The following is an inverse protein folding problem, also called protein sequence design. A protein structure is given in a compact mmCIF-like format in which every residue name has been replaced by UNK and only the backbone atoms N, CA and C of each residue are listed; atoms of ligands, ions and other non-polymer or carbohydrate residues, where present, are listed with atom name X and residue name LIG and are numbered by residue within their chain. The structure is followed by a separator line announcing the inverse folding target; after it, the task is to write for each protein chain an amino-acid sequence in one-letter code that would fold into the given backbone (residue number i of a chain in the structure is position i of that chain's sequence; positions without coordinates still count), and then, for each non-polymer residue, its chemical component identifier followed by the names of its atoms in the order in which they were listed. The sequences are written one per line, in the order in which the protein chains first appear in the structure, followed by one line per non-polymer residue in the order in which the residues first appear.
data_IF_394097444594
#
_entry.id   IF_394097444594
#
_cell.length_a   1.000
_cell.length_b   1.000
_cell.length_c   1.000
_cell.angle_alpha   90.00
_cell.angle_beta   90.00
_cell.angle_gamma   90.00
#
_symmetry.space_group_name_H-M   'P 1'
#
loop_
_entity.id
_entity.type
_entity.pdbx_description
1 polymer ?
#
# COMPACT_ATOMS: atom_id res chain seq x y z
N UNK A 1 -13.00 -2.12 21.07
CA UNK A 1 -13.10 -2.84 19.67
C UNK A 1 -12.51 -3.28 18.62
N UNK A 2 -12.10 -4.41 18.30
CA UNK A 2 -11.79 -4.77 17.03
C UNK A 2 -11.13 -3.35 16.09
N UNK A 3 -12.42 -2.96 15.48
CA UNK A 3 -12.08 -1.64 14.56
C UNK A 3 -11.51 -0.85 15.17
N UNK A 4 -11.29 -0.17 16.08
CA UNK A 4 -10.74 0.69 16.79
C UNK A 4 -9.26 0.26 16.98
N UNK A 5 -9.09 -0.28 17.40
CA UNK A 5 -7.61 -1.20 16.63
C UNK A 5 -7.24 -1.00 15.41
N UNK A 6 -7.68 -1.49 14.83
CA UNK A 6 -7.58 -1.68 13.02
C UNK A 6 -7.19 -0.22 12.63
N UNK A 7 -7.97 1.14 12.54
CA UNK A 7 -8.06 1.68 12.44
C UNK A 7 -6.68 2.90 13.40
N UNK A 8 -6.33 2.54 14.35
CA UNK A 8 -4.92 3.09 15.00
C UNK A 8 -4.01 2.39 14.38
N UNK A 9 -3.88 1.39 13.93
CA UNK A 9 -2.75 0.37 13.82
C UNK A 9 -2.75 0.60 12.06
N UNK A 10 -2.82 1.25 11.20
CA UNK A 10 -3.57 1.16 9.83
C UNK A 10 -1.54 2.20 9.43
N UNK A 11 -0.61 1.22 8.85
CA UNK A 11 0.63 1.22 8.69
C UNK A 11 0.98 2.81 7.21
N UNK A 12 -0.42 2.93 6.59
CA UNK A 12 -0.35 4.08 5.65
C UNK A 12 -0.16 5.65 6.42
N UNK A 13 -1.24 5.54 7.51
CA UNK A 13 -1.73 6.65 7.93
C UNK A 13 -0.92 7.76 8.07
N UNK A 14 0.17 7.00 9.03
CA UNK A 14 1.19 8.53 9.40
C UNK A 14 2.56 8.11 8.91
N UNK A 15 2.61 8.05 7.59
CA UNK A 15 4.16 7.70 7.17
C UNK A 15 4.37 9.57 6.60
N UNK A 16 5.52 9.80 6.92
CA UNK A 16 6.61 10.89 6.47
C UNK A 16 7.64 10.48 5.52
N UNK A 17 7.16 10.99 4.40
CA UNK A 17 7.76 10.88 3.60
C UNK A 17 8.77 12.04 3.03
N UNK A 18 8.68 13.15 3.69
CA UNK A 18 9.57 14.14 4.18
C UNK A 18 10.67 14.02 5.32
N UNK A 19 11.05 12.61 5.84
CA UNK A 19 11.84 11.59 6.49
C UNK A 19 12.98 12.19 6.06
N UNK A 20 14.71 12.45 6.81
CA UNK A 20 15.74 12.46 6.34
C UNK A 20 16.36 10.64 6.08
N UNK A 21 15.24 9.77 6.53
CA UNK A 21 15.80 8.06 6.46
C UNK A 21 15.66 8.17 5.24
N UNK A 22 14.69 8.77 4.15
CA UNK A 22 14.05 8.55 3.06
C UNK A 22 15.38 9.02 2.30
N UNK A 23 15.91 10.07 2.22
CA UNK A 23 17.18 10.82 1.52
C UNK A 23 18.76 10.58 1.95
N UNK A 24 18.59 9.40 2.92
CA UNK A 24 19.67 9.33 3.50
C UNK A 24 21.12 9.15 2.43
N UNK A 25 20.31 8.13 1.67
CA UNK A 25 21.39 7.65 0.74
C UNK A 25 21.28 8.63 -0.78
N UNK A 26 22.17 8.81 -1.13
CA UNK A 26 22.55 9.51 -2.51
C UNK A 26 22.01 9.21 -3.93
N UNK A 27 22.07 7.80 -3.97
CA UNK A 27 20.79 7.06 -4.83
C UNK A 27 19.85 7.33 -4.48
N UNK A 28 18.96 7.47 -3.48
CA UNK A 28 17.62 7.56 -3.08
C UNK A 28 16.98 6.54 -2.95
N UNK A 29 15.72 6.54 -3.02
CA UNK A 29 15.14 4.74 -3.48
C UNK A 29 15.13 4.00 -4.27
N UNK A 30 15.55 3.24 -4.63
CA UNK A 30 15.73 2.32 -6.08
C UNK A 30 14.08 1.73 -6.47
N UNK A 31 14.34 0.88 -7.47
CA UNK A 31 12.59 0.26 -7.86
C UNK A 31 12.50 -1.03 -6.92
N UNK A 32 14.34 -1.35 -6.55
CA UNK A 32 14.02 -3.24 -5.87
C UNK A 32 14.23 -2.23 -4.77
N UNK A 33 14.30 -1.62 -4.51
CA UNK A 33 13.96 -0.62 -2.41
C UNK A 33 12.46 -0.42 -1.93
N UNK A 34 11.83 0.10 -3.00
CA UNK A 34 10.61 0.31 -3.28
C UNK A 34 9.75 -1.05 -3.26
N UNK A 35 10.43 -2.14 -3.88
CA UNK A 35 9.66 -3.45 -4.28
C UNK A 35 9.75 -4.21 -2.68
N UNK A 36 11.05 -4.39 -1.97
CA UNK A 36 10.99 -4.18 -0.75
C UNK A 36 10.56 -4.25 0.36
N UNK A 37 10.20 -2.72 0.25
CA UNK A 37 9.63 -2.08 1.15
C UNK A 37 7.74 -2.35 1.23
N UNK A 38 7.34 -2.61 0.13
CA UNK A 38 6.06 -2.69 -0.15
C UNK A 38 5.70 -4.12 -0.05
N UNK A 39 6.46 -4.90 -0.32
CA UNK A 39 6.48 -6.58 0.24
C UNK A 39 6.27 -6.45 1.52
N UNK A 40 7.14 -6.10 2.41
CA UNK A 40 7.54 -6.24 3.47
C UNK A 40 5.97 -5.71 4.13
N UNK A 41 5.27 -4.62 3.99
CA UNK A 41 4.36 -3.97 3.65
C UNK A 41 2.44 -4.49 3.97
N UNK A 42 3.14 -5.84 2.97
CA UNK A 42 1.96 -6.49 2.47
C UNK A 42 1.96 -7.96 3.66
N UNK A 43 3.42 -8.09 3.81
CA UNK A 43 2.94 -9.43 4.99
C UNK A 43 2.53 -8.53 6.24
N UNK A 44 3.30 -7.48 6.71
CA UNK A 44 2.32 -7.20 7.47
C UNK A 44 0.71 -7.02 7.70
N UNK A 45 0.49 -6.47 6.40
CA UNK A 45 -0.92 -6.39 6.18
C UNK A 45 -2.08 -8.25 6.39
N UNK A 46 -1.31 -8.30 5.90
CA UNK A 46 -1.78 -10.66 6.04
C UNK A 46 -1.08 -11.05 6.95
N UNK A 47 -0.20 -10.82 8.17
CA UNK A 47 0.19 -11.58 9.02
C UNK A 47 -0.60 -10.80 10.35
N UNK A 48 -0.15 -9.38 10.33
CA UNK A 48 -0.62 -8.70 11.78
C UNK A 48 -2.24 -8.72 12.23
N UNK A 49 -2.33 -9.69 13.40
CA UNK A 49 -3.44 -10.04 13.80
C UNK A 49 -4.75 -9.10 13.79
N UNK A 50 -4.31 -7.84 14.37
CA UNK A 50 -5.55 -6.61 14.22
C UNK A 50 -5.53 -6.20 13.03
N UNK A 51 -4.40 -5.99 11.96
CA UNK A 51 -4.96 -5.62 10.90
C UNK A 51 -5.60 -6.66 10.28
N UNK A 52 -5.38 -7.62 9.97
CA UNK A 52 -6.36 -8.75 8.97
C UNK A 52 -7.23 -8.83 9.34
N UNK A 53 -7.77 -8.73 10.81
CA UNK A 53 -8.69 -9.56 11.22
C UNK A 53 -10.08 -8.12 11.15
N UNK A 54 -9.03 -6.99 11.34
CA UNK A 54 -10.16 -5.83 10.96
C UNK A 54 -10.37 -5.63 9.48
N UNK A 55 -9.05 -6.14 8.70
CA UNK A 55 -9.45 -5.79 7.32
C UNK A 55 -10.55 -6.61 6.91
N UNK A 56 -10.83 -8.24 7.37
CA UNK A 56 -11.30 -8.84 6.78
C UNK A 56 -13.03 -9.09 7.26
N UNK A 57 -13.18 -8.29 8.84
CA UNK A 57 -14.20 -8.03 9.07
C UNK A 57 -14.54 -7.12 8.08
N UNK A 58 -14.37 -5.79 7.88
CA UNK A 58 -15.15 -4.75 7.38
C UNK A 58 -15.43 -4.82 5.64
N UNK A 59 -14.31 -5.74 5.06
CA UNK A 59 -14.63 -6.67 3.97
C UNK A 59 -16.13 -7.29 4.02
N UNK A 60 -16.17 -7.88 5.01
CA UNK A 60 -17.85 -8.91 5.52
C UNK A 60 -19.32 -7.43 5.74
N UNK A 61 -18.74 -7.15 6.43
CA UNK A 61 -19.93 -5.72 7.04
C UNK A 61 -19.98 -4.51 6.99
N UNK A 62 -19.77 -4.01 5.73
CA UNK A 62 -19.08 -2.90 4.83
C UNK A 62 -20.67 -2.18 4.61
N UNK A 63 -21.71 -3.52 4.05
CA UNK A 63 -22.90 -2.91 3.58
C UNK A 63 -24.32 -2.85 4.80
N UNK A 64 -23.51 -3.01 6.18
CA UNK A 64 -24.43 -3.29 7.07
C UNK A 64 -24.67 -1.99 7.56
N UNK A 65 -23.65 -1.31 7.37
CA UNK A 65 -24.04 0.56 8.28
C UNK A 65 -23.08 1.42 7.49
N UNK A 66 -23.50 2.98 7.61
CA UNK A 66 -22.60 4.01 6.71
C UNK A 66 -21.84 3.88 7.59
N UNK A 67 -21.32 3.65 8.88
CA UNK A 67 -20.09 3.92 9.46
C UNK A 67 -19.03 3.02 9.16
N UNK A 68 -19.32 2.09 8.58
CA UNK A 68 -18.57 0.31 8.94
C UNK A 68 -18.24 0.70 7.08
N UNK A 69 -18.80 1.00 5.95
CA UNK A 69 -19.28 1.18 5.25
C UNK A 69 -17.63 2.65 4.61
N UNK A 70 -18.14 4.33 5.26
CA UNK A 70 -16.86 5.12 5.85
C UNK A 70 -15.56 4.56 6.49
N UNK A 71 -15.67 3.80 7.24
CA UNK A 71 -14.66 3.29 7.53
C UNK A 71 -13.83 2.33 6.48
N UNK A 72 -14.41 1.67 5.65
CA UNK A 72 -13.86 1.02 4.84
C UNK A 72 -13.27 1.68 3.79
N UNK A 73 -13.94 2.79 3.17
CA UNK A 73 -13.59 3.68 2.68
C UNK A 73 -12.28 4.43 2.45
N UNK A 74 -11.94 4.85 4.36
CA UNK A 74 -11.09 5.68 4.92
C UNK A 74 -9.66 4.91 4.73
N UNK A 75 -9.72 3.73 5.59
CA UNK A 75 -8.71 2.87 5.79
C UNK A 75 -8.20 1.92 4.87
N UNK A 76 -9.47 1.76 4.00
CA UNK A 76 -8.62 0.37 2.90
C UNK A 76 -8.65 1.74 1.21
N UNK A 77 -9.20 2.37 1.37
CA UNK A 77 -9.24 3.49 0.19
C UNK A 77 -8.49 4.35 0.20
N UNK A 78 -9.10 5.74 0.96
CA UNK A 78 -8.14 6.58 0.79
C UNK A 78 -6.99 6.85 1.63
N UNK A 79 -6.89 6.16 2.44
CA UNK A 79 -5.46 6.27 3.34
C UNK A 79 -4.49 5.16 2.58
N UNK A 80 -4.77 4.76 1.83
CA UNK A 80 -3.55 3.69 0.83
C UNK A 80 -3.47 4.61 -0.66
N UNK A 81 -4.25 5.39 -1.01
CA UNK A 81 -4.20 6.89 -2.13
C UNK A 81 -3.26 7.45 -1.51
N UNK A 82 -3.70 8.01 -0.57
CA UNK A 82 -2.86 8.93 -0.01
C UNK A 82 -1.23 8.65 -0.08
N UNK A 83 -0.87 7.60 0.81
CA UNK A 83 0.47 6.54 0.63
C UNK A 83 1.08 6.61 -0.10
N UNK A 84 0.81 6.51 -1.20
CA UNK A 84 1.29 6.00 -2.19
C UNK A 84 1.34 7.13 -3.39
N UNK A 85 0.45 8.32 -3.37
CA UNK A 85 0.65 9.93 -3.39
C UNK A 85 1.72 10.17 -2.95
N UNK A 86 2.38 10.15 -1.87
CA UNK A 86 2.93 10.68 -0.89
C UNK A 86 4.22 9.79 -1.56
N UNK A 87 4.34 8.69 -1.98
CA UNK A 87 5.93 7.75 -2.29
C UNK A 87 5.81 8.46 -3.68
N UNK A 88 4.91 8.67 -4.46
CA UNK A 88 5.40 8.83 -5.90
C UNK A 88 5.75 10.30 -5.57
N UNK A 89 5.28 11.38 -5.25
CA UNK A 89 5.83 12.56 -5.29
C UNK A 89 6.73 12.79 -4.68
N UNK A 90 7.45 11.85 -3.88
CA UNK A 90 8.56 11.74 -3.35
C UNK A 90 9.76 11.00 -4.20
N UNK A 91 9.76 10.55 -5.34
CA UNK A 91 10.04 9.68 -6.49
C UNK A 91 10.20 10.67 -7.39
N UNK A 92 9.51 11.28 -7.45
CA UNK A 92 9.51 12.76 -8.61
C UNK A 92 10.17 13.63 -7.70
N UNK A 93 10.44 13.83 -6.85
CA UNK A 93 11.27 15.29 -6.07
C UNK A 93 12.82 14.78 -6.59
N UNK A 94 12.89 13.34 -6.29
CA UNK A 94 14.20 12.42 -5.84
C UNK A 94 14.72 12.24 -7.44
N UNK A 95 13.78 12.59 -8.47
CA UNK A 95 14.29 12.68 -9.77
C UNK A 95 14.23 11.17 -10.50
N UNK A 96 13.85 10.00 -9.93
CA UNK A 96 13.48 9.21 -10.36
C UNK A 96 11.77 8.48 -11.05
N UNK A 97 11.27 9.50 -10.99
CA UNK A 97 9.85 8.92 -11.74
C UNK A 97 9.64 10.13 -12.22
N UNK A 98 8.71 10.38 -13.66
CA UNK A 98 8.45 11.26 -14.19
C UNK A 98 7.31 12.23 -13.67
N UNK A 99 7.10 13.17 -13.25
CA UNK A 99 5.68 13.99 -13.20
C UNK A 99 4.49 13.74 -13.69
N UNK A 100 3.53 13.30 -13.22
CA UNK A 100 2.15 12.52 -13.80
C UNK A 100 1.04 13.43 -13.39
N UNK A 101 -0.06 12.63 -13.60
CA UNK A 101 -1.54 12.64 -12.70
C UNK A 101 -0.84 11.60 -11.56
N UNK A 102 -0.70 12.20 -10.42
CA UNK A 102 0.14 11.80 -9.31
C UNK A 102 -1.73 10.69 -8.51
N UNK A 103 -2.39 11.09 -8.81
CA UNK A 103 -3.35 10.16 -7.87
C UNK A 103 -4.38 8.99 -8.87
N UNK A 104 -3.77 9.16 -10.16
CA UNK A 104 -4.07 8.04 -11.21
C UNK A 104 -2.76 7.06 -11.29
N UNK A 105 -1.56 7.54 -11.02
CA UNK A 105 -0.37 7.16 -10.82
C UNK A 105 -0.29 5.95 -9.77
N UNK A 106 -0.85 6.29 -8.03
CA UNK A 106 -1.50 6.11 -6.90
C UNK A 106 -1.97 4.96 -6.98
N UNK A 107 -3.43 5.49 -7.83
CA UNK A 107 -4.49 3.78 -7.79
C UNK A 107 -3.72 3.09 -9.38
N UNK A 108 -3.11 3.70 -10.04
CA UNK A 108 -2.44 2.09 -10.80
C UNK A 108 -1.18 1.14 -9.99
N UNK A 109 -0.48 1.74 -8.89
CA UNK A 109 0.73 0.85 -8.23
C UNK A 109 -0.02 0.35 -7.53
N UNK A 110 -1.47 0.85 -6.82
CA UNK A 110 -1.96 0.42 -5.62
C UNK A 110 -3.18 -1.12 -5.75
N UNK A 111 -3.91 -0.69 -6.37
CA UNK A 111 -4.94 -1.12 -7.26
C UNK A 111 -4.68 -2.73 -7.39
N UNK A 112 -3.47 -3.18 -8.12
CA UNK A 112 -3.23 -4.53 -7.93
C UNK A 112 -3.09 -5.81 -6.79
N UNK A 113 -2.44 -4.56 -5.64
CA UNK A 113 -1.66 -4.56 -4.48
C UNK A 113 -3.03 -5.53 -3.63
N UNK A 114 -3.92 -4.54 -3.81
CA UNK A 114 -4.98 -4.15 -2.70
C UNK A 114 -5.78 -5.90 -3.58
N UNK A 115 -5.57 -6.10 -5.01
CA UNK A 115 -6.62 -7.01 -5.49
C UNK A 115 -5.73 -8.41 -4.93
N UNK A 116 -4.51 -8.54 -5.15
CA UNK A 116 -3.58 -9.70 -4.68
C UNK A 116 -3.60 -9.98 -2.86
N UNK A 117 -3.90 -8.88 -2.07
CA UNK A 117 -4.09 -9.20 -0.65
C UNK A 117 -5.19 -9.77 -0.17
N UNK A 118 -6.31 -9.40 -0.83
CA UNK A 118 -7.47 -10.29 -0.66
C UNK A 118 -8.41 -11.45 -1.06
N UNK A 119 -6.47 -11.65 -2.24
CA UNK A 119 -6.18 -13.28 -2.64
C UNK A 119 -5.61 -14.10 -1.41
N UNK A 120 -4.77 -13.81 -1.17
CA UNK A 120 -4.24 -13.76 0.06
C UNK A 120 -5.34 -14.46 1.45
N UNK A 121 -6.23 -13.69 1.71
CA UNK A 121 -7.11 -13.81 2.35
C UNK A 121 -7.87 -14.98 2.17
N UNK A 122 -8.44 -15.58 1.50
CA UNK A 122 -9.22 -16.45 0.74
C UNK A 122 -8.11 -17.29 0.94
N UNK A 123 -7.13 -17.41 0.06
CA UNK A 123 -6.24 -18.46 -0.45
C UNK A 123 -4.31 -18.10 -0.13
N UNK A 124 -4.57 -18.51 1.37
CA UNK A 124 -3.38 -18.08 2.11
C UNK A 124 -1.98 -19.37 1.42
N UNK A 125 -2.27 -19.99 0.67
CA UNK A 125 -1.13 -20.36 0.61
C UNK A 125 -0.73 -20.35 -0.96
N UNK A 126 -1.14 -18.81 -1.26
CA UNK A 126 -0.55 -18.44 -2.69
C UNK A 126 0.11 -17.45 -2.04
N UNK A 127 0.83 -17.22 -0.89
CA UNK A 127 1.15 -15.74 -0.77
C UNK A 127 3.22 -15.79 -1.28
N UNK A 128 3.55 -16.81 -1.32
CA UNK A 128 4.99 -16.70 -2.28
C UNK A 128 4.43 -15.94 -3.81
N UNK A 129 3.53 -16.90 -4.20
CA UNK A 129 3.32 -16.14 -5.86
C UNK A 129 2.81 -14.89 -5.59
N UNK A 130 2.18 -14.03 -4.49
CA UNK A 130 1.43 -13.03 -4.93
C UNK A 130 2.46 -11.80 -4.37
N UNK A 131 3.60 -12.43 -3.47
CA UNK A 131 4.94 -11.24 -3.15
C UNK A 131 5.58 -11.16 -4.66
N UNK A 132 5.38 -12.35 -5.85
CA UNK A 132 6.89 -12.14 -6.86
C UNK A 132 5.82 -11.51 -7.59
N UNK A 133 4.12 -11.65 -7.58
CA UNK A 133 3.37 -10.48 -8.38
C UNK A 133 3.54 -8.86 -7.93
N UNK A 134 3.90 -8.77 -6.50
CA UNK A 134 4.22 -7.57 -6.16
C UNK A 134 5.29 -7.01 -6.86
N UNK A 135 6.14 -8.17 -6.33
CA UNK A 135 7.65 -7.19 -7.16
C UNK A 135 7.65 -6.92 -8.55
N UNK A 136 7.23 -7.95 -9.40
CA UNK A 136 7.05 -7.71 -10.69
C UNK A 136 6.04 -6.50 -11.03
N UNK A 137 5.17 -6.10 -10.19
CA UNK A 137 4.20 -4.97 -10.62
C UNK A 137 5.29 -3.67 -10.12
N UNK A 138 6.08 -3.28 -8.88
CA UNK A 138 6.62 -2.48 -8.43
C UNK A 138 7.58 -2.49 -9.97
N UNK A 139 8.62 -3.27 -9.81
CA UNK A 139 9.15 -2.66 -11.17
C UNK A 139 9.21 -2.67 -12.08
N UNK A 140 8.02 -2.62 -13.04
CA UNK A 140 7.08 -2.30 -14.11
C UNK A 140 6.65 -1.34 -13.92
N UNK A 141 5.91 -0.95 -12.92
CA UNK A 141 5.55 0.53 -12.86
C UNK A 141 7.09 1.78 -13.09
N UNK A 142 8.03 1.28 -12.25
CA UNK A 142 8.96 2.35 -12.29
C UNK A 142 9.41 2.35 -13.52
N UNK A 143 9.76 0.97 -14.02
CA UNK A 143 10.02 1.15 -15.82
C UNK A 143 9.36 2.26 -16.71
N UNK A 144 7.96 2.12 -16.51
CA UNK A 144 7.05 2.86 -17.36
C UNK A 144 7.34 4.32 -16.81
N UNK A 145 7.37 4.53 -15.77
CA UNK A 145 7.56 6.05 -15.43
C UNK A 145 8.64 6.26 -14.83
N UNK A 146 9.72 5.66 -15.55
CA UNK A 146 11.22 5.80 -15.43
C UNK A 146 11.32 7.39 -15.88
N UNK A 147 12.43 8.27 -15.45
CA UNK A 147 12.69 9.54 -15.89
C UNK A 147 13.83 9.42 -16.90
#
# INVERSE_FOLDING_TARGET
TVLTGYDSHSIFANTNWDDPEFTKDKNGMTAEDAANMIQSQVRRIIHDPAISKGRKMLMIEQFRNKELADLQTRVNYEDIIRYFEGMIRFLVRMNKLKESDTEIMAAQLSSPITVWINLCDREPSREEEVMELVHKHVLQFFEIYAK
#
